data_IF_308980389959
#
_entry.id   IF_308980389959
#
_cell.length_a   1.000
_cell.length_b   1.000
_cell.length_c   1.000
_cell.angle_alpha   90.00
_cell.angle_beta   90.00
_cell.angle_gamma   90.00
#
_symmetry.space_group_name_H-M   'P 1'
#
loop_
_entity.id
_entity.type
_entity.pdbx_description
1 polymer ?
#
# COMPACT_ATOMS: atom_id res chain seq x y z
N UNK A 1 -4.60 17.96 -37.90
CA UNK A 1 -4.29 17.99 -36.65
C UNK A 1 -4.96 17.30 -35.47
N UNK A 2 -6.47 18.70 -35.60
CA UNK A 2 -7.66 17.92 -35.22
C UNK A 2 -8.26 16.93 -34.94
N UNK A 3 -8.33 15.67 -36.05
CA UNK A 3 -9.22 15.07 -36.93
C UNK A 3 -8.58 14.34 -36.58
N UNK A 4 -6.99 14.07 -36.34
CA UNK A 4 -6.15 12.81 -36.19
C UNK A 4 -5.86 12.33 -34.94
N UNK A 5 -6.15 13.25 -33.88
CA UNK A 5 -5.93 13.11 -32.45
C UNK A 5 -7.40 12.28 -31.97
N UNK A 6 -8.40 12.45 -32.68
CA UNK A 6 -9.41 11.77 -32.58
C UNK A 6 -9.82 10.58 -32.76
N UNK A 7 -8.97 9.43 -33.64
CA UNK A 7 -9.57 8.42 -33.78
C UNK A 7 -8.92 7.31 -33.37
N UNK A 8 -7.72 6.61 -33.25
CA UNK A 8 -7.31 5.41 -32.14
C UNK A 8 -6.64 5.57 -31.54
N UNK A 9 -5.60 6.42 -31.29
CA UNK A 9 -4.11 6.71 -30.49
C UNK A 9 -4.37 7.02 -29.16
N UNK A 10 -5.44 7.88 -29.14
CA UNK A 10 -5.35 8.47 -27.57
C UNK A 10 -6.77 8.13 -26.86
N UNK A 11 -6.99 7.30 -27.66
CA UNK A 11 -8.20 6.18 -26.68
C UNK A 11 -7.69 5.43 -25.62
N UNK A 12 -6.66 4.64 -25.66
CA UNK A 12 -6.23 3.79 -25.41
C UNK A 12 -5.35 4.26 -23.91
N UNK A 13 -4.43 5.56 -24.02
CA UNK A 13 -3.62 5.61 -22.85
C UNK A 13 -4.18 7.14 -22.75
N UNK A 14 -4.85 7.92 -21.73
CA UNK A 14 -5.05 9.53 -21.61
C UNK A 14 -5.00 9.24 -19.94
N UNK A 15 -3.75 8.63 -19.50
CA UNK A 15 -3.37 8.78 -18.30
C UNK A 15 -1.94 9.54 -18.40
N UNK A 16 -1.94 10.91 -17.30
CA UNK A 16 -0.72 11.22 -17.25
C UNK A 16 0.07 10.95 -15.58
N UNK A 17 1.33 10.61 -15.41
CA UNK A 17 1.79 10.24 -14.61
C UNK A 17 1.86 11.70 -13.39
N UNK A 18 1.54 11.54 -11.87
CA UNK A 18 1.50 12.13 -10.89
C UNK A 18 2.90 11.27 -10.35
N UNK A 19 3.71 12.33 -9.62
CA UNK A 19 4.44 11.88 -8.27
C UNK A 19 3.89 12.64 -7.46
N UNK A 20 4.75 11.67 -6.57
CA UNK A 20 4.80 12.09 -4.70
C UNK A 20 5.93 12.69 -4.97
N UNK A 21 5.91 13.65 -3.94
CA UNK A 21 7.27 14.34 -3.69
C UNK A 21 7.93 13.39 -2.57
N UNK A 22 9.21 13.01 -2.88
CA UNK A 22 9.86 12.25 -1.68
C UNK A 22 9.99 13.23 -0.57
N UNK A 23 9.70 12.71 0.71
CA UNK A 23 9.74 13.47 1.93
C UNK A 23 11.38 14.58 2.10
N UNK A 24 10.99 15.75 1.64
CA UNK A 24 12.17 16.31 2.53
C UNK A 24 11.60 16.47 3.31
N UNK A 25 12.25 15.99 4.67
CA UNK A 25 11.96 15.82 5.89
C UNK A 25 12.86 17.72 6.19
N UNK A 26 12.09 18.75 5.79
CA UNK A 26 12.19 19.82 6.85
C UNK A 26 11.05 20.15 7.76
N UNK A 27 11.91 20.15 9.08
CA UNK A 27 11.41 20.56 10.13
C UNK A 27 11.48 21.87 9.81
N UNK A 28 9.64 21.85 9.83
CA UNK A 28 9.41 23.58 9.78
C UNK A 28 9.20 23.90 11.45
N UNK A 29 9.85 24.70 11.83
CA UNK A 29 8.99 25.49 13.20
C UNK A 29 8.18 26.30 13.28
N UNK A 30 6.79 25.35 12.90
CA UNK A 30 5.71 25.51 12.67
C UNK A 30 5.52 26.25 14.00
N UNK A 31 5.01 27.79 14.42
CA UNK A 31 4.71 28.83 15.04
C UNK A 31 2.81 28.17 15.61
N UNK A 32 2.12 27.24 15.28
CA UNK A 32 1.12 26.85 16.06
C UNK A 32 0.63 25.59 15.47
N UNK A 33 0.09 24.54 16.24
CA UNK A 33 0.18 23.19 16.02
C UNK A 33 -0.89 23.31 14.68
N UNK A 34 -0.22 22.12 14.24
CA UNK A 34 -1.11 22.19 12.59
C UNK A 34 -2.60 22.02 12.89
N UNK A 35 -3.03 20.59 13.88
CA UNK A 35 -4.18 19.84 14.10
C UNK A 35 -5.21 21.44 14.43
N UNK A 36 -4.75 22.16 15.60
CA UNK A 36 -5.03 23.33 16.00
C UNK A 36 -5.91 24.19 14.92
N UNK A 37 -4.54 24.80 14.37
CA UNK A 37 -5.12 25.46 12.61
C UNK A 37 -5.77 24.57 11.92
N UNK A 38 -5.92 23.57 11.43
CA UNK A 38 -7.21 23.01 10.91
C UNK A 38 -8.70 23.16 11.62
N UNK A 39 -8.59 22.57 13.40
CA UNK A 39 -9.96 23.50 13.91
C UNK A 39 -10.25 24.49 13.64
N UNK A 40 -9.53 25.18 13.39
CA UNK A 40 -9.42 26.77 13.68
C UNK A 40 -9.95 27.52 12.46
N UNK A 41 -9.69 27.09 11.30
CA UNK A 41 -9.80 27.34 9.95
C UNK A 41 -11.02 26.65 9.59
N UNK A 42 -11.54 25.84 10.16
CA UNK A 42 -13.33 25.26 10.13
C UNK A 42 -13.60 25.93 10.73
N UNK A 43 -13.97 25.38 12.51
CA UNK A 43 -14.69 25.82 13.39
C UNK A 43 -14.71 27.32 14.23
N UNK A 44 -13.35 27.51 13.78
CA UNK A 44 -13.33 28.82 14.65
C UNK A 44 -13.55 30.26 14.24
N UNK A 45 -13.78 31.09 15.14
CA UNK A 45 -14.23 32.66 15.40
C UNK A 45 -13.00 33.47 13.93
N UNK A 46 -13.65 34.07 12.95
CA UNK A 46 -13.18 34.81 12.04
C UNK A 46 -11.58 35.50 13.13
N UNK A 47 -12.52 36.03 14.50
CA UNK A 47 -11.70 37.21 14.78
C UNK A 47 -11.32 36.91 16.04
N UNK A 48 -11.23 35.87 16.94
CA UNK A 48 -10.89 35.00 17.91
C UNK A 48 -10.33 34.02 17.75
N UNK A 49 -9.32 33.47 19.16
CA UNK A 49 -8.93 31.95 18.60
C UNK A 49 -9.92 30.65 19.28
N UNK A 50 -11.18 31.05 19.39
CA UNK A 50 -12.49 30.59 19.93
C UNK A 50 -12.64 29.58 19.19
N UNK A 51 -13.13 28.27 19.52
CA UNK A 51 -13.63 27.19 18.28
C UNK A 51 -14.80 26.81 18.82
N UNK A 52 -15.91 26.23 18.00
CA UNK A 52 -17.71 26.31 18.13
C UNK A 52 -17.35 24.72 17.83
N UNK A 53 -17.23 23.95 19.18
CA UNK A 53 -17.60 22.29 18.62
C UNK A 53 -18.01 21.70 20.05
N UNK A 54 -19.16 20.92 19.44
CA UNK A 54 -19.72 19.84 20.13
C UNK A 54 -19.09 18.23 20.34
N UNK A 55 -18.08 17.88 19.72
CA UNK A 55 -17.49 16.52 19.95
C UNK A 55 -16.48 16.32 20.86
N UNK A 56 -16.92 15.50 21.95
CA UNK A 56 -15.91 15.71 23.29
C UNK A 56 -14.53 15.80 22.81
N UNK A 57 -14.35 14.50 21.76
CA UNK A 57 -12.63 14.34 21.59
C UNK A 57 -12.05 15.47 20.63
N UNK A 58 -12.44 16.58 20.33
CA UNK A 58 -12.02 18.15 20.22
C UNK A 58 -12.01 18.48 20.98
N UNK A 59 -13.02 18.74 21.98
CA UNK A 59 -13.05 19.70 22.96
C UNK A 59 -11.93 18.72 24.08
N UNK A 60 -11.98 17.54 24.62
CA UNK A 60 -10.74 16.58 25.06
C UNK A 60 -9.68 17.22 24.99
N UNK A 61 -9.28 17.65 23.88
CA UNK A 61 -7.81 17.66 23.03
C UNK A 61 -7.47 19.07 22.87
N UNK A 62 -8.38 20.13 22.73
CA UNK A 62 -8.45 21.89 23.14
C UNK A 62 -7.59 21.84 24.28
N UNK A 63 -8.57 21.01 25.81
CA UNK A 63 -7.94 21.25 26.26
C UNK A 63 -6.79 20.67 26.94
N UNK A 64 -6.45 20.02 26.43
CA UNK A 64 -4.98 19.21 26.53
C UNK A 64 -4.00 19.72 25.93
N UNK A 65 -4.27 20.88 24.94
CA UNK A 65 -3.46 21.74 23.92
C UNK A 65 -3.40 22.49 24.80
N UNK A 66 -4.36 23.26 25.32
CA UNK A 66 -4.27 24.83 26.09
C UNK A 66 -3.43 24.32 27.37
N UNK A 67 -3.58 23.39 28.26
CA UNK A 67 -3.03 23.10 29.07
C UNK A 67 -1.21 22.87 28.62
N UNK A 68 -0.90 22.47 27.99
CA UNK A 68 0.51 21.95 27.40
C UNK A 68 1.34 23.20 26.98
N UNK A 69 0.64 24.30 26.68
CA UNK A 69 0.39 25.59 26.41
C UNK A 69 0.68 26.59 27.05
N UNK A 70 0.90 25.95 28.67
CA UNK A 70 0.60 26.86 29.79
C UNK A 70 -0.95 28.01 29.64
N UNK A 71 -1.90 27.35 28.83
CA UNK A 71 -3.30 28.28 28.62
C UNK A 71 -4.39 27.66 29.14
N UNK A 72 -5.48 27.93 29.93
CA UNK A 72 -6.86 27.49 30.16
C UNK A 72 -7.60 27.58 29.00
N UNK A 73 -8.56 26.24 29.11
CA UNK A 73 -10.02 26.38 28.89
C UNK A 73 -11.07 26.68 29.40
N UNK A 74 -11.62 27.73 28.69
CA UNK A 74 -13.09 27.87 29.13
C UNK A 74 -14.09 27.90 28.46
N UNK A 75 -14.89 27.17 28.39
CA UNK A 75 -16.35 26.22 27.67
C UNK A 75 -17.67 27.29 27.78
N UNK A 76 -18.21 27.75 26.67
CA UNK A 76 -19.38 28.36 27.08
C UNK A 76 -20.28 27.96 26.36
N UNK A 77 -21.80 28.09 26.77
CA UNK A 77 -22.51 27.25 25.36
C UNK A 77 -23.86 28.41 25.40
N UNK A 78 -23.55 28.63 23.60
CA UNK A 78 -24.35 29.58 22.66
C UNK A 78 -25.30 28.76 22.21
N UNK A 79 -26.66 29.02 22.97
CA UNK A 79 -27.57 27.79 22.07
C UNK A 79 -27.43 26.08 22.24
N UNK A 80 -26.64 25.88 23.24
CA UNK A 80 -26.76 24.22 23.14
C UNK A 80 -25.49 23.80 22.45
N UNK A 81 -24.82 24.70 21.63
CA UNK A 81 -23.35 24.05 21.31
C UNK A 81 -21.67 25.47 21.97
N UNK A 82 -20.94 23.97 22.66
CA UNK A 82 -20.07 24.40 23.47
C UNK A 82 -19.51 25.65 22.37
N UNK A 83 -18.64 26.67 22.98
CA UNK A 83 -17.62 27.13 22.59
C UNK A 83 -16.63 27.39 23.59
N UNK A 84 -15.21 27.27 23.08
CA UNK A 84 -13.97 26.68 23.66
C UNK A 84 -13.23 27.51 23.71
N UNK A 85 -12.77 28.39 24.56
CA UNK A 85 -11.79 29.27 24.52
C UNK A 85 -10.80 29.24 25.06
N UNK A 86 -9.97 29.24 24.41
CA UNK A 86 -8.36 29.23 24.91
C UNK A 86 -7.93 30.68 25.64
N UNK A 87 -7.67 30.79 26.56
CA UNK A 87 -7.02 31.26 27.75
C UNK A 87 -5.70 31.93 28.10
N UNK A 88 -4.92 33.15 27.96
CA UNK A 88 -3.97 32.75 28.88
C UNK A 88 -3.54 32.80 30.44
N UNK A 89 -2.97 32.08 31.10
CA UNK A 89 -3.41 31.65 32.34
C UNK A 89 -2.88 32.93 33.38
N UNK A 90 -2.56 33.70 32.76
CA UNK A 90 -1.71 34.85 33.50
C UNK A 90 -3.01 36.10 32.87
N UNK A 91 -2.98 36.33 33.88
CA UNK A 91 -4.33 37.82 34.00
C UNK A 91 -3.39 38.67 33.21
N UNK A 92 -4.69 39.28 32.36
CA UNK A 92 -4.39 40.27 31.15
C UNK A 92 -3.02 40.25 30.35
N UNK A 93 -2.61 38.93 30.04
CA UNK A 93 -1.33 38.65 29.24
C UNK A 93 -1.98 38.32 27.78
N UNK A 94 -1.50 39.20 27.18
CA UNK A 94 -1.12 38.79 25.61
C UNK A 94 -1.92 36.97 24.96
N UNK A 95 -2.99 36.84 24.37
CA UNK A 95 -3.21 35.72 23.64
C UNK A 95 -2.29 34.50 22.91
N UNK A 96 -1.29 34.05 22.63
CA UNK A 96 -0.13 33.24 21.86
C UNK A 96 -0.95 33.21 21.09
N UNK A 97 -1.87 32.45 20.81
CA UNK A 97 -2.89 32.09 19.86
C UNK A 97 -3.15 33.02 19.10
N UNK A 98 -3.76 34.02 19.11
CA UNK A 98 -4.07 35.23 18.80
C UNK A 98 -2.83 35.78 17.79
N UNK A 99 -2.20 36.10 18.85
CA UNK A 99 -0.66 36.85 17.97
C UNK A 99 -0.19 35.98 17.20
N UNK A 100 -0.01 34.60 17.25
CA UNK A 100 0.24 33.86 16.29
C UNK A 100 -0.43 33.77 15.05
N UNK A 101 -1.74 33.87 14.81
CA UNK A 101 -3.15 34.10 13.78
C UNK A 101 -2.87 35.64 13.50
N UNK A 102 -2.31 36.53 14.54
CA UNK A 102 -2.65 38.03 13.23
C UNK A 102 -1.23 37.48 12.50
N UNK A 103 0.04 36.81 13.11
CA UNK A 103 1.31 37.13 12.58
C UNK A 103 1.10 36.67 11.14
N UNK A 104 0.24 35.52 10.89
CA UNK A 104 -0.10 34.72 9.72
C UNK A 104 -0.38 35.77 8.82
N UNK A 105 -1.34 36.58 9.67
CA UNK A 105 -2.22 37.50 8.58
C UNK A 105 -3.27 36.62 8.14
N UNK A 106 -3.79 35.80 8.75
CA UNK A 106 -5.21 34.77 8.68
C UNK A 106 -6.25 35.26 9.46
N UNK A 107 -5.72 35.52 10.79
CA UNK A 107 -6.95 36.50 11.65
C UNK A 107 -8.36 37.50 10.71
N UNK A 108 -8.98 37.24 10.39
CA UNK A 108 -10.05 38.29 9.62
C UNK A 108 -10.64 37.67 8.36
N UNK A 109 -9.51 37.08 7.78
CA UNK A 109 -9.41 35.91 6.75
C UNK A 109 -8.44 34.76 7.24
N UNK A 110 -9.60 33.69 7.16
CA UNK A 110 -9.05 32.11 7.60
C UNK A 110 -8.56 31.58 5.92
N UNK A 111 -7.19 31.19 6.49
CA UNK A 111 -6.38 30.64 4.91
C UNK A 111 -5.32 29.63 5.72
N UNK A 112 -4.91 28.93 4.99
CA UNK A 112 -3.69 28.04 5.29
C UNK A 112 -2.38 29.06 4.85
N UNK A 113 -1.53 29.16 5.79
CA UNK A 113 -0.53 30.01 5.61
C UNK A 113 0.98 28.77 4.80
N UNK A 114 1.51 29.32 3.98
CA UNK A 114 2.31 28.63 3.25
C UNK A 114 3.39 27.81 3.46
N UNK A 115 3.39 28.31 4.83
CA UNK A 115 4.69 27.57 5.71
C UNK A 115 4.23 26.01 5.69
N UNK A 116 2.95 25.84 6.30
CA UNK A 116 2.09 24.27 6.29
C UNK A 116 1.77 23.67 5.13
N UNK A 117 1.80 24.29 3.65
CA UNK A 117 1.96 23.66 2.21
C UNK A 117 3.36 22.82 2.19
N UNK A 118 4.33 23.29 2.65
CA UNK A 118 5.64 22.78 2.74
C UNK A 118 5.90 22.00 3.72
N UNK A 119 5.33 22.34 5.02
CA UNK A 119 5.65 21.44 6.21
C UNK A 119 6.16 19.57 5.75
N UNK A 120 6.54 19.26 7.25
CA UNK A 120 6.45 17.58 7.29
C UNK A 120 5.43 16.98 6.89
N UNK A 121 5.67 16.18 6.96
CA UNK A 121 4.40 14.71 6.28
C UNK A 121 3.49 14.49 7.35
N UNK A 122 4.04 14.37 8.68
CA UNK A 122 3.15 14.56 9.89
C UNK A 122 2.59 16.17 10.13
N UNK A 123 3.03 17.07 9.87
CA UNK A 123 2.03 18.25 9.77
C UNK A 123 0.97 18.14 9.16
N UNK A 124 1.49 18.01 7.90
CA UNK A 124 0.07 18.07 6.70
C UNK A 124 -1.12 16.82 7.01
N UNK A 125 -0.24 15.98 7.23
CA UNK A 125 -1.75 15.15 7.85
C UNK A 125 -2.18 15.29 9.09
N UNK A 126 -1.95 16.02 10.52
CA UNK A 126 -2.31 16.69 11.44
C UNK A 126 -3.48 18.05 10.88
N UNK A 127 -2.60 18.83 9.93
CA UNK A 127 -3.73 19.64 9.89
C UNK A 127 -5.16 19.39 8.81
N UNK A 128 -4.98 18.44 7.98
CA UNK A 128 -5.71 17.47 7.08
C UNK A 128 -6.61 17.10 8.45
N UNK A 129 -6.27 16.44 9.36
CA UNK A 129 -7.55 16.08 10.61
C UNK A 129 -7.89 16.68 10.90
N UNK A 130 -7.64 17.84 11.21
CA UNK A 130 -8.52 19.41 11.74
C UNK A 130 -9.24 19.69 10.93
N UNK A 131 -9.75 19.69 9.77
CA UNK A 131 -9.88 20.50 9.06
C UNK A 131 -11.63 19.13 8.57
N UNK A 132 -10.80 17.96 8.49
CA UNK A 132 -12.23 16.79 7.83
C UNK A 132 -12.57 16.83 9.73
N UNK A 133 -11.93 16.94 10.55
CA UNK A 133 -12.92 17.01 11.93
C UNK A 133 -13.84 17.93 12.05
N UNK A 134 -13.90 19.37 11.57
CA UNK A 134 -14.71 20.12 11.72
C UNK A 134 -15.40 20.26 10.27
N UNK A 135 -15.36 20.65 9.15
CA UNK A 135 -16.08 20.57 8.12
C UNK A 135 -16.01 19.56 6.96
N UNK A 136 -15.13 18.57 7.45
CA UNK A 136 -14.72 17.02 6.31
C UNK A 136 -16.16 16.22 6.89
N UNK A 137 -16.55 15.58 6.14
CA UNK A 137 -17.62 13.92 6.19
C UNK A 137 -17.06 13.03 5.38
N UNK A 138 -17.18 11.83 6.33
CA UNK A 138 -16.42 10.75 5.76
C UNK A 138 -18.03 9.73 4.97
N UNK A 139 -17.91 9.62 4.05
CA UNK A 139 -18.79 8.52 3.11
C UNK A 139 -18.32 7.23 3.69
N UNK A 140 -19.44 6.45 4.41
CA UNK A 140 -18.79 4.77 4.53
C UNK A 140 -19.21 4.39 3.27
N UNK A 141 -19.85 4.87 2.97
CA UNK A 141 -20.97 3.90 1.49
C UNK A 141 -19.68 3.99 0.32
N UNK A 142 -19.03 5.13 0.51
CA UNK A 142 -18.46 5.74 -0.93
C UNK A 142 -16.71 5.06 -0.52
N UNK A 143 -16.47 4.92 0.81
CA UNK A 143 -15.09 5.72 1.11
C UNK A 143 -14.46 6.73 1.20
N UNK A 144 -14.72 7.45 1.58
CA UNK A 144 -14.31 9.17 0.74
C UNK A 144 -14.23 9.87 2.01
N UNK A 145 -13.23 10.72 1.98
CA UNK A 145 -13.61 11.62 2.90
C UNK A 145 -14.01 13.09 1.56
N UNK A 146 -15.04 13.88 2.02
CA UNK A 146 -15.02 15.09 1.67
C UNK A 146 -15.03 16.33 2.52
N UNK A 147 -14.82 17.31 1.93
CA UNK A 147 -14.41 18.89 2.86
C UNK A 147 -14.95 19.57 1.75
N UNK A 148 -15.87 20.54 1.74
CA UNK A 148 -16.83 21.67 1.00
C UNK A 148 -16.43 22.79 2.18
N UNK A 149 -16.01 23.57 1.19
CA UNK A 149 -16.47 25.22 1.71
C UNK A 149 -17.13 26.16 0.35
N UNK A 150 -17.78 27.31 0.90
CA UNK A 150 -18.33 27.89 -0.33
C UNK A 150 -17.26 29.24 -1.04
N UNK A 151 -17.93 29.32 -2.43
CA UNK A 151 -17.17 29.87 -3.01
C UNK A 151 -15.92 31.12 -2.85
N UNK A 152 -16.36 31.91 -1.91
CA UNK A 152 -15.35 32.66 -1.25
C UNK A 152 -14.12 32.03 -0.49
N UNK A 153 -14.33 30.82 0.12
CA UNK A 153 -13.18 29.93 0.83
C UNK A 153 -12.79 28.94 -0.19
N UNK A 154 -12.97 29.34 -1.19
CA UNK A 154 -12.20 28.39 -2.45
C UNK A 154 -10.86 27.72 -2.22
N UNK A 155 -9.82 29.00 -2.04
CA UNK A 155 -8.58 29.34 -1.59
C UNK A 155 -8.36 28.14 -0.08
N UNK A 156 -8.88 27.80 0.55
CA UNK A 156 -8.83 27.13 1.59
C UNK A 156 -8.64 25.64 1.08
N UNK A 157 -10.02 25.34 0.04
CA UNK A 157 -10.01 23.97 -0.49
C UNK A 157 -9.20 23.92 -1.74
N UNK A 158 -8.78 24.67 -2.38
CA UNK A 158 -7.37 24.45 -3.31
C UNK A 158 -6.18 24.15 -2.69
N UNK A 159 -5.16 24.69 -1.40
CA UNK A 159 -4.45 24.82 -0.68
C UNK A 159 -4.75 23.10 -0.12
N UNK A 160 -5.98 22.73 0.39
CA UNK A 160 -6.23 21.32 0.84
C UNK A 160 -5.63 20.38 -0.20
N UNK A 161 -5.88 20.83 -1.26
CA UNK A 161 -5.85 19.59 -2.28
C UNK A 161 -4.84 19.65 -2.68
N UNK A 162 -4.27 20.37 -2.80
CA UNK A 162 -2.76 20.56 -3.04
C UNK A 162 -1.74 19.76 -1.65
N UNK A 163 -1.95 19.91 -0.27
CA UNK A 163 -1.43 19.15 0.69
C UNK A 163 -2.09 17.73 0.65
N UNK A 164 -2.73 17.37 0.35
CA UNK A 164 -3.67 16.07 0.20
C UNK A 164 -2.51 15.34 -1.20
N UNK A 165 -2.33 16.12 -2.11
CA UNK A 165 -1.92 15.60 -3.42
C UNK A 165 -0.45 15.43 -3.14
N UNK A 166 0.60 16.46 -2.58
CA UNK A 166 1.73 16.57 -2.08
C UNK A 166 1.95 15.01 -1.01
N UNK A 167 0.71 14.60 -0.02
CA UNK A 167 1.05 13.38 0.22
C UNK A 167 0.83 12.44 -0.79
N UNK A 168 0.64 12.58 -1.30
CA UNK A 168 0.04 11.58 -2.85
C UNK A 168 -1.69 10.63 -2.66
N UNK A 169 -2.00 11.45 -1.76
CA UNK A 169 -3.73 11.35 -1.92
C UNK A 169 -4.60 11.65 -3.27
N UNK A 170 -5.26 10.08 -4.12
CA UNK A 170 -6.11 10.81 -4.90
C UNK A 170 -7.00 11.52 -4.38
N UNK A 171 -7.36 12.66 -5.19
CA UNK A 171 -8.42 13.85 -4.91
C UNK A 171 -8.96 14.68 -6.17
N UNK A 172 -10.37 15.40 -5.97
CA UNK A 172 -10.71 15.68 -6.77
C UNK A 172 -11.66 16.71 -6.35
N UNK A 173 -11.52 17.85 -7.00
CA UNK A 173 -12.21 19.08 -6.74
C UNK A 173 -13.19 19.22 -7.83
N UNK A 174 -14.47 19.78 -7.59
CA UNK A 174 -16.00 19.79 -7.84
C UNK A 174 -16.69 20.93 -7.37
N UNK A 175 -16.50 21.87 -8.61
CA UNK A 175 -17.64 22.76 -8.28
C UNK A 175 -18.72 22.29 -8.21
N UNK A 176 -19.96 23.19 -7.42
CA UNK A 176 -21.20 22.80 -7.81
C UNK A 176 -22.06 24.18 -7.54
N UNK A 177 -22.95 24.51 -8.49
CA UNK A 177 -23.62 25.57 -8.62
C UNK A 177 -25.08 25.49 -7.61
N UNK A 178 -24.34 25.80 -6.32
CA UNK A 178 -25.37 25.91 -5.33
C UNK A 178 -25.78 27.67 -5.16
N UNK A 179 -25.34 28.01 -6.25
CA UNK A 179 -25.72 29.51 -5.37
C UNK A 179 -27.53 29.64 -5.71
N UNK A 180 -27.95 30.91 -4.82
CA UNK A 180 -29.31 31.41 -5.13
C UNK A 180 -29.64 31.74 -3.67
N UNK A 181 -31.27 31.76 -3.92
CA UNK A 181 -31.75 31.84 -2.31
C UNK A 181 -32.63 30.86 -2.18
N UNK A 182 -32.20 29.85 -1.03
CA UNK A 182 -32.59 28.82 -0.50
C UNK A 182 -33.49 29.22 1.01
N UNK A 183 -34.30 27.99 1.08
CA UNK A 183 -34.97 27.84 2.58
C UNK A 183 -34.59 27.29 3.42
N UNK A 184 -33.47 27.36 4.52
CA UNK A 184 -32.50 26.72 5.33
C UNK A 184 -33.57 26.68 6.79
N UNK A 185 -34.20 25.63 7.30
CA UNK A 185 -34.83 25.46 8.81
C UNK A 185 -36.01 26.95 8.78
N UNK A 186 -36.65 26.96 7.61
CA UNK A 186 -37.82 27.95 7.59
C UNK A 186 -37.47 29.39 7.49
N UNK A 187 -35.90 29.57 7.22
CA UNK A 187 -35.48 30.76 7.07
C UNK A 187 -34.85 31.23 5.44
N UNK A 188 -35.00 32.48 4.83
CA UNK A 188 -34.52 32.65 3.12
C UNK A 188 -32.78 32.56 3.76
N UNK A 189 -32.30 31.91 2.87
CA UNK A 189 -30.79 32.26 2.74
C UNK A 189 -30.42 32.49 1.57
N UNK A 190 -29.53 33.86 1.33
CA UNK A 190 -28.54 33.28 -0.02
C UNK A 190 -27.31 32.49 0.09
N UNK A 191 -27.43 31.58 -0.80
CA UNK A 191 -25.98 30.44 -0.50
C UNK A 191 -25.52 31.05 -1.75
N UNK A 192 -24.05 30.61 -1.83
CA UNK A 192 -22.93 30.81 -2.86
C UNK A 192 -22.32 29.47 -3.36
N UNK A 193 -21.96 29.73 -4.33
CA UNK A 193 -21.53 28.14 -5.02
C UNK A 193 -20.47 27.21 -4.09
N UNK A 194 -21.01 26.10 -4.20
CA UNK A 194 -19.74 25.24 -3.12
C UNK A 194 -18.88 24.27 -3.83
N UNK A 195 -17.56 24.84 -3.49
CA UNK A 195 -16.25 23.97 -3.85
C UNK A 195 -16.18 22.67 -2.44
N UNK A 196 -15.76 21.78 -3.58
CA UNK A 196 -16.04 20.27 -2.95
C UNK A 196 -14.97 19.94 -2.97
N UNK A 197 -13.91 18.99 -2.28
CA UNK A 197 -12.68 18.43 -2.38
C UNK A 197 -13.23 16.98 -1.86
N UNK A 198 -12.95 15.80 -2.97
CA UNK A 198 -13.26 14.43 -2.61
C UNK A 198 -11.65 13.64 -2.48
N UNK A 199 -11.39 13.02 -1.74
CA UNK A 199 -10.03 12.41 -0.72
C UNK A 199 -10.63 11.16 -1.00
N UNK A 200 -10.01 10.39 -1.70
CA UNK A 200 -10.31 8.92 -2.65
C UNK A 200 -9.42 7.89 -1.54
N UNK A 201 -8.30 8.06 -1.42
CA UNK A 201 -7.38 6.64 -0.95
C UNK A 201 -6.42 7.77 0.06
N UNK A 202 -5.64 7.18 0.99
CA UNK A 202 -4.85 8.07 1.74
C UNK A 202 -5.71 8.18 3.16
N UNK A 203 -6.65 7.47 3.19
CA UNK A 203 -7.88 7.85 4.26
C UNK A 203 -7.34 7.84 6.01
N UNK A 204 -6.56 6.47 5.66
CA UNK A 204 -6.22 5.93 7.18
C UNK A 204 -4.87 6.40 7.49
N UNK A 205 -4.35 7.25 6.85
CA UNK A 205 -3.34 8.21 7.09
C UNK A 205 -3.34 9.02 8.17
N UNK A 206 -4.80 9.48 8.05
CA UNK A 206 -5.00 10.67 8.17
C UNK A 206 -5.84 10.83 9.55
N UNK A 207 -5.06 11.08 10.98
CA UNK A 207 -5.30 10.98 12.34
C UNK A 207 -6.47 11.85 13.15
N UNK A 208 -7.73 11.69 12.26
CA UNK A 208 -9.05 12.24 12.81
C UNK A 208 -9.25 11.84 14.23
N UNK A 209 -9.35 12.74 14.86
CA UNK A 209 -9.31 12.11 16.24
C UNK A 209 -11.24 12.25 16.73
N UNK A 210 -12.04 12.20 16.01
CA UNK A 210 -13.30 12.01 16.18
C UNK A 210 -13.88 10.72 15.52
N UNK A 211 -14.46 9.47 16.56
CA UNK A 211 -14.39 8.07 16.40
C UNK A 211 -15.37 7.98 14.93
N UNK A 212 -16.25 8.86 14.87
CA UNK A 212 -17.65 8.73 13.37
C UNK A 212 -16.86 9.14 12.25
N UNK A 213 -15.35 9.68 12.20
CA UNK A 213 -14.83 10.20 11.08
C UNK A 213 -13.45 9.53 10.70
N UNK A 214 -13.56 8.28 11.53
CA UNK A 214 -11.65 7.39 11.76
C UNK A 214 -12.11 6.67 10.36
N UNK A 215 -11.59 6.22 9.77
CA UNK A 215 -11.43 5.33 8.76
C UNK A 215 -10.34 4.04 9.50
N UNK A 216 -11.12 3.37 9.53
CA UNK A 216 -10.22 2.05 10.12
C UNK A 216 -10.39 0.61 9.44
N UNK A 217 -9.96 1.16 7.91
CA UNK A 217 -9.60 -0.17 6.84
C UNK A 217 -8.45 0.38 6.26
N UNK A 218 -7.65 -0.75 6.55
CA UNK A 218 -5.99 -0.13 5.76
C UNK A 218 -6.80 -0.81 4.03
N UNK A 219 -6.77 0.88 3.50
CA UNK A 219 -7.02 0.70 2.17
C UNK A 219 -5.67 0.25 1.45
N UNK A 220 -5.49 -0.59 0.60
CA UNK A 220 -4.48 -0.56 -0.26
C UNK A 220 -4.36 0.70 -1.07
N UNK A 221 -3.16 1.02 -1.08
CA UNK A 221 -2.92 2.30 -1.82
C UNK A 221 -3.18 2.04 -3.79
N UNK A 222 -3.90 2.41 -3.89
CA UNK A 222 -4.04 2.14 -5.51
C UNK A 222 -2.39 2.67 -6.22
N UNK A 223 -1.85 1.93 -6.51
CA UNK A 223 -0.65 2.68 -7.44
C UNK A 223 -0.66 3.48 -8.43
N UNK A 224 -2.13 3.67 -8.60
CA UNK A 224 -2.21 4.62 -9.90
C UNK A 224 -1.93 5.70 -9.98
N UNK A 225 -0.93 6.01 -9.98
CA UNK A 225 -0.43 7.61 -10.36
C UNK A 225 -0.49 8.29 -11.30
N UNK A 226 -1.58 7.75 -12.43
CA UNK A 226 -1.99 8.08 -13.17
C UNK A 226 -3.62 8.71 -12.82
N UNK A 227 -3.48 10.25 -13.92
CA UNK A 227 -4.74 10.62 -14.18
C UNK A 227 -5.14 10.88 -15.64
N UNK A 228 -6.15 10.45 -15.89
CA UNK A 228 -7.24 10.99 -17.01
C UNK A 228 -7.00 12.24 -17.48
N UNK A 229 -6.96 12.88 -18.50
CA UNK A 229 -6.45 14.02 -19.09
C UNK A 229 -7.63 14.19 -20.62
N UNK A 230 -7.99 15.13 -20.63
CA UNK A 230 -8.48 15.65 -22.14
C UNK A 230 -7.82 16.65 -22.52
N UNK A 231 -7.55 16.82 -23.69
CA UNK A 231 -7.02 17.93 -24.95
C UNK A 231 -7.85 18.62 -25.36
N UNK A 232 -8.20 19.83 -24.89
CA UNK A 232 -8.91 20.78 -25.41
C UNK A 232 -8.50 22.06 -26.53
N UNK A 233 -9.06 22.63 -27.90
CA UNK A 233 -8.19 23.75 -28.04
C UNK A 233 -8.35 24.99 -27.24
N UNK A 234 -7.25 25.53 -26.70
CA UNK A 234 -7.74 26.80 -26.33
C UNK A 234 -7.82 28.40 -27.15
N UNK A 235 -6.66 28.61 -27.50
CA UNK A 235 -6.39 29.88 -28.27
C UNK A 235 -5.06 29.69 -28.97
N UNK A 236 -5.00 31.05 -30.01
CA UNK A 236 -2.91 30.66 -30.42
C UNK A 236 -2.97 32.42 -29.36
N UNK A 237 -1.65 31.75 -29.10
CA UNK A 237 -1.01 32.89 -28.52
C UNK A 237 0.20 32.44 -28.25
N UNK A 238 1.23 33.47 -27.54
CA UNK A 238 2.27 33.09 -27.06
C UNK A 238 2.59 32.39 -25.63
N UNK A 239 3.48 31.36 -25.95
CA UNK A 239 3.86 30.44 -24.67
C UNK A 239 5.29 30.59 -24.61
N UNK A 240 5.42 30.16 -22.87
CA UNK A 240 6.86 30.12 -22.70
C UNK A 240 6.72 28.81 -22.40
N UNK A 241 8.00 27.75 -22.27
CA UNK A 241 8.59 26.66 -21.79
C UNK A 241 9.51 27.14 -20.80
N UNK A 242 10.09 25.87 -20.17
CA UNK A 242 10.74 25.72 -19.35
C UNK A 242 11.13 24.75 -19.75
N UNK A 243 12.97 24.72 -19.41
CA UNK A 243 13.86 23.60 -19.64
C UNK A 243 14.10 23.61 -18.49
N UNK A 244 14.20 22.21 -18.33
CA UNK A 244 14.91 21.42 -17.09
C UNK A 244 16.17 20.67 -17.31
N UNK A 245 17.05 20.32 -16.86
CA UNK A 245 18.24 19.65 -16.41
C UNK A 245 18.06 18.28 -16.41
N UNK A 246 18.89 16.99 -17.14
CA UNK A 246 18.82 15.80 -17.16
C UNK A 246 17.29 15.21 -17.74
N UNK A 247 16.69 15.06 -17.10
CA UNK A 247 15.35 13.80 -18.04
C UNK A 247 14.44 14.66 -18.64
N UNK A 248 14.79 16.22 -18.42
CA UNK A 248 13.59 17.31 -18.93
C UNK A 248 11.98 17.17 -17.77
N UNK A 249 11.89 16.42 -17.73
CA UNK A 249 10.39 15.97 -16.69
C UNK A 249 10.25 17.49 -15.80
N UNK A 250 9.31 18.02 -15.44
CA UNK A 250 8.81 18.94 -14.20
C UNK A 250 7.65 18.71 -14.06
N UNK A 251 7.22 18.88 -12.74
CA UNK A 251 6.06 18.92 -11.86
C UNK A 251 5.33 20.32 -12.11
N UNK A 252 3.83 20.02 -12.74
CA UNK A 252 2.50 20.96 -12.24
C UNK A 252 2.44 21.49 -10.61
N UNK A 253 1.46 22.18 -10.82
CA UNK A 253 1.08 22.47 -9.44
C UNK A 253 -0.13 22.09 -8.77
N UNK A 254 -0.71 21.03 -9.71
CA UNK A 254 -1.48 19.67 -9.50
C UNK A 254 -0.79 18.36 -9.22
N UNK A 255 0.44 18.30 -9.32
CA UNK A 255 1.55 17.35 -9.38
C UNK A 255 1.50 16.44 -10.52
N UNK A 256 1.20 16.96 -11.57
CA UNK A 256 1.18 15.87 -12.84
C UNK A 256 2.45 16.26 -13.51
N UNK A 257 2.82 14.98 -14.12
CA UNK A 257 4.31 15.23 -14.26
C UNK A 257 4.13 15.78 -15.89
N UNK A 258 4.89 16.42 -16.64
CA UNK A 258 5.06 16.99 -17.88
C UNK A 258 6.23 17.22 -18.23
N UNK A 259 6.75 16.77 -19.70
CA UNK A 259 7.97 17.09 -20.14
C UNK A 259 8.06 17.87 -20.91
N UNK A 260 9.04 18.99 -20.46
CA UNK A 260 9.57 20.19 -21.32
C UNK A 260 9.10 19.87 -23.06
N UNK A 261 8.67 20.54 -23.98
CA UNK A 261 8.69 20.97 -25.03
C UNK A 261 10.14 21.70 -25.26
N UNK A 262 10.72 21.41 -25.73
CA UNK A 262 12.61 22.66 -26.51
C UNK A 262 11.83 22.60 -27.80
N UNK A 263 11.21 23.44 -27.76
CA UNK A 263 10.55 23.63 -29.48
C UNK A 263 12.31 24.59 -30.02
N UNK A 264 12.70 23.30 -30.92
CA UNK A 264 14.57 24.21 -31.21
C UNK A 264 14.62 24.49 -32.97
N UNK A 265 13.66 25.93 -32.19
CA UNK A 265 14.11 26.34 -33.80
C UNK A 265 15.64 26.74 -33.47
N UNK A 266 15.99 26.10 -34.82
CA UNK A 266 17.71 25.69 -34.45
C UNK A 266 18.46 27.35 -34.56
N UNK A 267 18.96 27.92 -33.86
CA UNK A 267 19.50 28.58 -33.51
C UNK A 267 20.41 28.93 -34.46
N UNK A 268 20.88 30.20 -35.32
CA UNK A 268 21.58 30.81 -35.99
C UNK A 268 23.33 30.01 -35.30
N UNK A 269 23.59 29.00 -35.51
CA UNK A 269 25.43 28.40 -35.31
C UNK A 269 25.59 29.01 -36.75
N UNK A 270 26.65 29.81 -37.33
CA UNK A 270 27.34 29.66 -38.37
C UNK A 270 27.07 30.68 -39.75
N UNK A 271 25.58 31.90 -39.62
CA UNK A 271 25.63 32.48 -40.51
C UNK A 271 24.50 32.45 -42.35
N UNK A 272 24.22 30.79 -42.09
CA UNK A 272 23.49 30.42 -43.18
C UNK A 272 21.78 30.51 -43.02
N UNK A 273 20.93 31.10 -43.57
CA UNK A 273 19.37 31.25 -43.25
C UNK A 273 18.99 29.83 -43.03
N UNK A 274 18.99 28.78 -42.70
CA UNK A 274 18.11 27.78 -42.64
C UNK A 274 16.35 27.78 -43.32
N UNK A 275 16.70 27.05 -44.02
CA UNK A 275 15.81 26.50 -45.38
C UNK A 275 14.59 26.60 -44.44
N UNK A 276 13.10 26.80 -44.54
CA UNK A 276 11.93 26.26 -43.67
C UNK A 276 11.85 25.10 -43.80
N UNK A 277 12.49 24.00 -44.85
CA UNK A 277 12.06 23.24 -45.22
C UNK A 277 12.97 21.68 -44.38
N UNK A 278 13.55 22.40 -43.36
CA UNK A 278 13.82 21.20 -41.87
C UNK A 278 13.29 20.98 -41.12
N UNK A 279 11.88 20.82 -40.95
CA UNK A 279 10.78 20.37 -40.55
C UNK A 279 11.66 18.59 -40.47
N UNK A 280 12.36 18.63 -39.83
CA UNK A 280 13.05 17.00 -39.59
C UNK A 280 11.58 16.35 -39.03
N UNK A 281 11.03 15.95 -39.18
CA UNK A 281 10.09 15.09 -38.87
C UNK A 281 10.35 14.48 -37.25
N UNK A 282 9.62 15.74 -36.27
CA UNK A 282 10.05 14.93 -35.05
C UNK A 282 9.49 13.41 -35.21
N UNK A 283 9.84 11.97 -34.87
CA UNK A 283 9.44 10.52 -35.12
C UNK A 283 8.46 10.85 -33.38
N UNK A 284 7.71 11.32 -33.39
CA UNK A 284 6.75 10.93 -32.59
C UNK A 284 6.42 9.27 -32.41
N UNK A 285 6.97 8.51 -32.93
CA UNK A 285 7.29 6.75 -32.61
C UNK A 285 7.25 6.78 -30.89
N UNK A 286 7.19 6.47 -30.22
CA UNK A 286 7.39 6.30 -29.08
C UNK A 286 7.76 4.91 -29.07
N UNK A 287 8.04 4.19 -30.49
CA UNK A 287 7.77 2.76 -30.40
C UNK A 287 9.51 1.84 -29.57
N UNK A 288 10.51 2.76 -30.16
CA UNK A 288 12.08 2.89 -29.45
C UNK A 288 11.80 3.10 -28.12
N UNK A 289 11.15 3.92 -27.42
CA UNK A 289 10.82 4.18 -26.25
C UNK A 289 10.50 2.98 -25.69
N UNK A 290 8.71 2.52 -26.07
CA UNK A 290 8.13 1.40 -25.70
C UNK A 290 9.13 0.17 -25.39
N UNK A 291 10.15 -0.21 -26.89
CA UNK A 291 10.84 -0.96 -26.68
C UNK A 291 11.94 -1.42 -25.51
N UNK A 292 12.50 -0.40 -25.30
CA UNK A 292 13.54 0.45 -24.33
C UNK A 292 12.96 -0.18 -22.92
N UNK A 293 11.54 0.54 -22.68
CA UNK A 293 11.20 -0.14 -21.25
C UNK A 293 10.55 -1.81 -21.28
N UNK A 294 10.08 -2.15 -21.89
CA UNK A 294 9.84 -3.89 -22.33
C UNK A 294 10.88 -4.52 -22.25
N UNK A 295 12.26 -3.86 -22.95
CA UNK A 295 13.60 -4.64 -22.53
C UNK A 295 14.26 -4.32 -21.05
N UNK A 296 13.92 -3.24 -20.27
CA UNK A 296 13.95 -2.76 -18.90
C UNK A 296 12.97 -4.03 -17.80
N UNK A 297 11.65 -3.83 -18.80
CA UNK A 297 10.94 -4.94 -17.70
C UNK A 297 11.43 -6.15 -17.68
N UNK A 298 11.65 -7.01 -18.38
CA UNK A 298 12.41 -8.03 -18.95
C UNK A 298 13.45 -8.52 -18.14
N UNK A 299 14.27 -7.34 -18.37
CA UNK A 299 15.25 -7.80 -17.17
C UNK A 299 15.38 -7.44 -15.94
N UNK A 300 14.43 -6.83 -15.83
CA UNK A 300 13.93 -6.41 -14.17
C UNK A 300 13.17 -7.86 -13.97
N UNK A 301 12.13 -8.42 -14.33
CA UNK A 301 11.83 -9.96 -14.28
C UNK A 301 12.84 -10.85 -13.72
N UNK A 302 14.18 -10.93 -14.89
CA UNK A 302 14.80 -12.02 -14.55
C UNK A 302 16.02 -11.41 -13.79
N UNK A 303 16.24 -10.70 -13.31
CA UNK A 303 16.69 -10.29 -12.10
C UNK A 303 16.32 -10.18 -10.93
N UNK A 304 14.79 -10.11 -10.83
CA UNK A 304 13.79 -10.93 -9.90
C UNK A 304 13.86 -12.53 -9.90
N UNK A 305 13.97 -12.49 -10.88
CA UNK A 305 13.56 -14.41 -10.81
C UNK A 305 15.61 -15.00 -10.37
N UNK A 306 16.37 -14.53 -10.67
CA UNK A 306 17.76 -14.39 -10.33
C UNK A 306 17.88 -14.08 -8.76
N UNK A 307 17.42 -13.44 -8.13
CA UNK A 307 17.79 -12.88 -6.50
C UNK A 307 16.41 -13.65 -5.81
N UNK A 308 15.55 -14.15 -6.24
CA UNK A 308 14.14 -15.01 -5.72
C UNK A 308 14.43 -16.37 -5.87
N UNK A 309 15.89 -16.53 -6.57
CA UNK A 309 15.70 -18.60 -7.32
C UNK A 309 14.93 -19.03 -7.81
N UNK A 310 13.83 -18.18 -8.18
CA UNK A 310 12.34 -18.54 -9.33
C UNK A 310 13.11 -18.15 -10.84
N UNK A 311 14.27 -18.95 -11.35
CA UNK A 311 14.49 -18.59 -12.52
C UNK A 311 13.38 -19.28 -13.79
N UNK A 312 13.24 -19.06 -14.90
CA UNK A 312 12.84 -19.61 -16.01
C UNK A 312 12.61 -21.17 -16.25
N UNK A 313 13.66 -21.76 -15.99
CA UNK A 313 13.75 -23.36 -15.88
C UNK A 313 12.98 -23.59 -14.63
N UNK A 314 12.85 -23.48 -13.50
CA UNK A 314 12.60 -23.82 -12.61
C UNK A 314 10.63 -24.06 -12.47
N UNK A 315 10.21 -22.55 -13.81
CA UNK A 315 8.91 -22.23 -13.95
C UNK A 315 8.43 -23.15 -15.19
N UNK A 316 9.53 -23.83 -15.77
CA UNK A 316 9.06 -24.62 -16.44
C UNK A 316 9.26 -24.28 -18.15
N UNK A 317 9.51 -23.21 -18.17
CA UNK A 317 9.99 -22.72 -19.36
C UNK A 317 11.37 -23.01 -19.84
N UNK A 318 11.69 -24.10 -20.96
CA UNK A 318 12.45 -24.69 -21.54
C UNK A 318 13.15 -24.28 -22.83
N UNK A 319 14.04 -23.79 -23.15
CA UNK A 319 14.27 -23.61 -24.36
C UNK A 319 14.37 -24.87 -25.46
N UNK A 320 14.54 -25.22 -26.73
CA UNK A 320 14.68 -26.21 -27.32
C UNK A 320 15.87 -26.01 -27.49
N UNK A 321 16.69 -25.32 -27.00
CA UNK A 321 18.46 -25.68 -27.67
C UNK A 321 19.09 -26.05 -26.16
N UNK A 322 18.17 -25.73 -25.32
CA UNK A 322 19.23 -26.00 -23.96
C UNK A 322 19.53 -27.17 -23.81
N UNK A 323 20.58 -27.61 -23.54
CA UNK A 323 20.91 -29.33 -22.85
C UNK A 323 20.31 -29.40 -21.51
N UNK A 324 19.84 -31.05 -21.55
CA UNK A 324 18.86 -31.39 -20.46
C UNK A 324 19.52 -30.92 -18.99
N UNK A 325 21.49 -31.48 -18.85
CA UNK A 325 22.16 -30.89 -17.88
C UNK A 325 22.47 -29.87 -17.53
N UNK A 326 22.24 -28.65 -18.53
CA UNK A 326 22.07 -27.78 -17.98
C UNK A 326 21.10 -26.74 -17.58
N UNK A 327 20.06 -27.17 -17.59
CA UNK A 327 18.29 -26.79 -17.06
C UNK A 327 18.63 -27.55 -15.58
N UNK A 328 18.90 -28.63 -15.62
CA UNK A 328 19.07 -29.59 -14.42
C UNK A 328 20.08 -28.97 -12.99
N UNK A 329 20.88 -28.47 -13.62
CA UNK A 329 22.09 -27.53 -12.89
C UNK A 329 21.75 -26.20 -12.29
N UNK A 330 20.55 -25.66 -13.36
CA UNK A 330 20.26 -24.35 -13.13
C UNK A 330 18.83 -24.36 -11.89
N UNK A 331 18.11 -25.48 -12.88
CA UNK A 331 16.79 -25.41 -11.38
C UNK A 331 17.57 -25.82 -9.89
N UNK A 332 18.83 -26.70 -9.50
CA UNK A 332 19.73 -27.25 -8.31
C UNK A 332 20.00 -25.98 -7.71
N UNK A 333 20.43 -24.97 -8.30
CA UNK A 333 21.40 -24.16 -8.12
C UNK A 333 20.34 -23.33 -7.61
N UNK A 334 19.24 -22.64 -8.32
CA UNK A 334 18.35 -22.03 -7.92
C UNK A 334 17.60 -22.12 -6.85
N UNK A 335 17.28 -23.14 -6.23
CA UNK A 335 16.68 -24.39 -5.02
C UNK A 335 17.16 -23.66 -3.75
N UNK A 336 18.35 -23.64 -4.17
CA UNK A 336 19.31 -23.20 -3.00
C UNK A 336 19.12 -22.26 -2.03
N UNK A 337 18.69 -20.76 -3.17
CA UNK A 337 18.00 -19.77 -2.66
C UNK A 337 17.33 -19.99 -2.02
N UNK A 338 15.74 -20.71 -2.14
CA UNK A 338 14.45 -21.06 -1.28
C UNK A 338 14.54 -22.36 -0.46
N UNK A 339 15.58 -22.96 -0.25
CA UNK A 339 15.62 -24.14 0.48
C UNK A 339 15.63 -23.66 1.87
N UNK A 340 16.04 -22.46 2.53
CA UNK A 340 15.74 -21.84 3.65
C UNK A 340 14.60 -21.59 4.35
N UNK A 341 13.93 -21.20 3.72
CA UNK A 341 12.41 -20.64 3.37
C UNK A 341 11.62 -22.00 3.61
N UNK A 342 12.06 -23.30 2.92
CA UNK A 342 11.26 -24.28 2.41
C UNK A 342 11.38 -25.28 4.22
N UNK A 343 12.47 -25.03 4.52
CA UNK A 343 12.96 -25.51 5.73
C UNK A 343 12.50 -24.77 7.05
N UNK A 344 12.38 -23.52 6.74
CA UNK A 344 11.44 -22.92 8.12
C UNK A 344 10.17 -23.06 8.05
N UNK A 345 9.41 -23.40 7.03
CA UNK A 345 7.95 -23.85 7.02
C UNK A 345 7.97 -24.87 7.48
N UNK A 346 8.90 -26.13 7.08
CA UNK A 346 8.89 -27.45 7.35
C UNK A 346 9.34 -27.19 9.28
N UNK A 347 9.97 -26.66 9.33
CA UNK A 347 10.26 -26.37 11.35
C UNK A 347 8.84 -25.85 11.80
N UNK A 348 8.19 -24.90 11.06
CA UNK A 348 7.00 -24.06 11.65
C UNK A 348 5.47 -25.55 11.38
N UNK A 349 5.67 -26.17 10.67
CA UNK A 349 4.53 -27.47 10.23
C UNK A 349 5.11 -28.50 11.48
N UNK A 350 6.30 -28.71 12.00
CA UNK A 350 7.01 -29.57 12.79
C UNK A 350 6.55 -29.12 14.40
N UNK A 351 6.22 -28.12 14.67
CA UNK A 351 6.02 -27.36 15.74
C UNK A 351 4.97 -27.23 15.72
N UNK A 352 3.93 -27.19 15.31
CA UNK A 352 2.55 -27.29 15.42
C UNK A 352 1.82 -28.54 15.34
N UNK A 353 2.39 -29.17 14.50
CA UNK A 353 1.81 -30.92 14.72
C UNK A 353 2.79 -30.85 16.06
N UNK A 354 3.41 -30.87 16.66
CA UNK A 354 4.12 -31.47 17.85
C UNK A 354 3.05 -30.62 18.76
N UNK A 355 2.70 -30.01 19.06
CA UNK A 355 1.98 -29.08 19.64
C UNK A 355 0.81 -29.82 20.23
N UNK A 356 0.11 -30.06 18.90
CA UNK A 356 -1.05 -30.72 18.59
C UNK A 356 -1.32 -31.76 18.79
N UNK A 357 -0.15 -33.02 18.50
CA UNK A 357 -0.07 -34.08 19.28
C UNK A 357 0.31 -33.79 21.20
N UNK A 358 1.00 -33.33 21.72
CA UNK A 358 0.98 -33.01 23.08
C UNK A 358 -0.70 -32.23 23.85
N UNK A 359 -1.37 -31.37 23.00
CA UNK A 359 -2.79 -31.30 23.38
C UNK A 359 -3.56 -32.63 23.22
N UNK A 360 -3.41 -33.09 22.60
CA UNK A 360 -4.33 -34.43 21.74
C UNK A 360 -4.05 -35.29 23.21
N UNK A 361 -3.00 -35.66 23.65
CA UNK A 361 -2.65 -36.47 24.68
C UNK A 361 -2.90 -35.92 25.96
N UNK A 362 -3.14 -34.55 26.66
CA UNK A 362 -3.67 -34.27 27.84
C UNK A 362 -4.87 -34.26 27.71
N UNK A 363 -5.61 -33.80 26.73
CA UNK A 363 -7.72 -33.93 26.29
C UNK A 363 -7.52 -35.76 26.26
N UNK A 364 -7.07 -36.62 25.14
CA UNK A 364 -7.20 -37.81 25.96
C UNK A 364 -6.86 -38.38 27.50
N UNK A 365 -6.69 -38.19 28.08
CA UNK A 365 -5.41 -38.41 29.26
C UNK A 365 -7.08 -37.88 30.22
N UNK A 366 -7.28 -36.30 30.40
CA UNK A 366 -8.32 -36.32 30.83
C UNK A 366 -9.78 -37.06 30.69
N UNK A 367 -10.16 -37.11 29.33
CA UNK A 367 -11.35 -37.33 28.59
C UNK A 367 -11.77 -39.38 29.07
N UNK A 368 -10.09 -39.75 29.44
CA UNK A 368 -10.06 -41.60 29.59
C UNK A 368 -10.56 -42.08 28.08
N UNK A 369 -10.03 -41.88 27.04
CA UNK A 369 -10.53 -41.91 25.65
C UNK A 369 -9.54 -43.13 25.28
N UNK A 370 -10.24 -44.34 25.24
CA UNK A 370 -9.41 -45.71 24.86
C UNK A 370 -9.15 -46.62 23.69
N UNK A 371 -9.89 -45.46 22.68
CA UNK A 371 -9.31 -45.63 21.01
C UNK A 371 -9.92 -44.52 20.16
N UNK A 372 -8.90 -44.18 19.26
CA UNK A 372 -9.24 -43.46 18.32
C UNK A 372 -9.33 -44.17 17.11
N UNK A 373 -10.48 -43.54 16.28
CA UNK A 373 -11.05 -44.47 14.78
C UNK A 373 -10.37 -43.24 14.07
N UNK A 374 -9.70 -44.17 13.13
CA UNK A 374 -9.23 -43.14 11.40
C UNK A 374 -9.99 -43.63 10.51
N UNK A 375 -9.97 -43.08 9.44
CA UNK A 375 -11.00 -43.68 8.44
C UNK A 375 -10.18 -43.57 7.06
N UNK A 376 -9.20 -44.31 6.29
CA UNK A 376 -8.60 -44.17 5.39
C UNK A 376 -9.07 -43.28 3.90
N UNK A 377 -8.41 -42.57 2.93
CA UNK A 377 -9.88 -42.42 1.45
C UNK A 377 -9.88 -43.49 0.64
N UNK A 378 -9.58 -44.41 0.73
CA UNK A 378 -9.98 -45.97 0.43
C UNK A 378 -11.15 -45.97 1.12
N UNK A 379 -11.94 -46.08 2.07
CA UNK A 379 -12.60 -46.26 2.97
C UNK A 379 -12.52 -47.29 4.14
N UNK A 380 -11.32 -47.75 4.84
CA UNK A 380 -10.59 -48.81 5.23
C UNK A 380 -10.96 -48.03 6.66
N UNK A 381 -11.23 -48.59 7.68
CA UNK A 381 -11.10 -48.00 9.24
C UNK A 381 -9.94 -48.40 9.89
N UNK A 382 -8.88 -48.13 10.75
CA UNK A 382 -7.78 -48.20 11.45
C UNK A 382 -8.44 -47.90 12.67
N UNK A 383 -8.02 -48.15 13.90
CA UNK A 383 -8.31 -48.42 15.36
C UNK A 383 -6.92 -47.93 15.78
N UNK A 384 -6.74 -46.79 16.07
CA UNK A 384 -5.66 -46.50 17.27
C UNK A 384 -6.28 -47.09 18.95
N UNK A 385 -5.14 -47.93 19.59
CA UNK A 385 -5.73 -48.11 20.86
C UNK A 385 -4.69 -47.10 21.83
N UNK A 386 -5.41 -46.33 22.68
CA UNK A 386 -4.56 -45.47 23.34
C UNK A 386 -4.56 -45.97 25.19
N UNK A 387 -3.89 -46.38 24.99
CA UNK A 387 -3.04 -47.06 26.06
C UNK A 387 -2.73 -45.68 27.03
N UNK A 388 -2.33 -46.48 28.96
CA UNK A 388 -1.88 -45.42 29.55
C UNK A 388 -0.55 -45.18 29.24
N UNK A 389 0.60 -46.38 28.64
CA UNK A 389 1.42 -46.27 27.86
C UNK A 389 1.89 -44.93 27.24
N UNK A 390 0.70 -44.83 25.89
CA UNK A 390 0.94 -43.92 25.21
C UNK A 390 0.98 -42.79 25.77
N UNK A 391 0.37 -42.05 26.67
CA UNK A 391 0.39 -40.70 27.26
C UNK A 391 1.69 -40.64 27.81
N UNK A 392 2.57 -41.03 28.11
CA UNK A 392 4.28 -41.07 28.94
C UNK A 392 5.14 -41.05 27.70
N UNK A 393 4.62 -41.69 26.50
CA UNK A 393 6.18 -42.09 25.91
C UNK A 393 6.31 -40.52 24.97
N UNK A 394 7.73 -40.56 25.00
CA UNK A 394 7.67 -39.50 23.84
C UNK A 394 7.78 -39.48 22.65
N UNK A 395 6.57 -38.69 21.82
CA UNK A 395 6.69 -38.72 20.33
C UNK A 395 7.42 -37.85 19.57
N UNK A 396 7.95 -38.16 18.61
CA UNK A 396 8.06 -36.93 17.62
C UNK A 396 7.67 -36.73 16.39
N UNK A 397 8.01 -35.73 15.40
CA UNK A 397 7.11 -35.56 14.36
C UNK A 397 8.00 -35.55 13.41
N UNK A 398 7.51 -36.19 12.12
CA UNK A 398 8.72 -36.15 11.28
C UNK A 398 7.89 -35.31 9.72
N UNK A 399 8.52 -34.37 9.84
CA UNK A 399 7.99 -33.46 8.31
C UNK A 399 8.90 -33.48 7.08
N UNK A 400 8.38 -34.64 6.26
CA UNK A 400 9.43 -34.50 5.07
C UNK A 400 9.16 -34.09 3.92
N UNK A 401 9.58 -33.70 2.79
CA UNK A 401 9.34 -33.41 1.28
C UNK A 401 8.77 -34.46 0.32
N UNK A 402 8.22 -34.24 -0.05
CA UNK A 402 7.40 -35.57 -0.88
C UNK A 402 8.25 -35.47 -2.38
N UNK A 403 8.87 -34.66 -2.80
CA UNK A 403 9.69 -34.25 -3.58
C UNK A 403 11.48 -34.87 -3.56
N UNK A 404 11.63 -34.93 -2.53
CA UNK A 404 13.20 -35.34 -1.83
C UNK A 404 12.98 -36.71 -1.45
N UNK A 405 11.70 -37.36 -1.02
CA UNK A 405 11.09 -38.51 -0.82
C UNK A 405 11.00 -39.58 -2.25
N UNK A 406 10.12 -39.07 -2.78
CA UNK A 406 9.93 -39.30 -4.55
C UNK A 406 11.22 -39.69 -5.01
N UNK A 407 12.76 -39.38 -4.96
CA UNK A 407 13.63 -39.11 -5.87
C UNK A 407 14.67 -40.35 -4.69
N UNK A 408 14.48 -40.21 -3.25
CA UNK A 408 14.95 -41.34 -2.90
C UNK A 408 14.60 -42.55 -2.65
N UNK A 409 13.01 -42.56 -2.85
CA UNK A 409 12.27 -43.79 -3.41
C UNK A 409 12.86 -44.64 -4.45
N UNK A 410 12.90 -43.60 -5.40
CA UNK A 410 13.56 -44.08 -7.04
C UNK A 410 14.79 -44.98 -6.75
N UNK A 411 16.46 -44.06 -5.77
CA UNK A 411 16.95 -44.37 -5.58
C UNK A 411 16.78 -45.89 -4.79
N UNK A 412 16.34 -46.05 -4.12
CA UNK A 412 16.06 -47.15 -3.16
C UNK A 412 15.34 -48.35 -3.84
N UNK A 413 14.35 -48.28 -4.98
CA UNK A 413 14.01 -49.00 -5.53
C UNK A 413 14.93 -49.67 -6.78
N UNK A 414 15.76 -48.80 -7.06
CA UNK A 414 17.19 -49.53 -7.73
C UNK A 414 17.90 -50.40 -7.34
N UNK A 415 18.00 -50.61 -6.11
CA UNK A 415 18.30 -51.40 -5.11
C UNK A 415 18.01 -52.85 -4.63
N UNK A 416 16.29 -52.83 -5.41
CA UNK A 416 15.89 -54.00 -5.21
C UNK A 416 16.24 -55.06 -6.12
N UNK A 417 17.07 -54.45 -7.25
CA UNK A 417 17.37 -55.65 -8.28
C UNK A 417 18.94 -56.47 -8.17
N UNK A 418 19.64 -55.24 -7.44
CA UNK A 418 21.20 -56.38 -6.60
C UNK A 418 19.93 -57.49 -5.55
N UNK A 419 19.27 -57.03 -4.82
CA UNK A 419 18.66 -57.79 -3.28
C UNK A 419 18.06 -58.89 -3.75
N UNK A 420 17.20 -59.18 -4.99
CA UNK A 420 16.90 -60.29 -5.79
C UNK A 420 17.99 -61.00 -6.24
N UNK A 421 19.09 -60.37 -6.77
CA UNK A 421 20.49 -61.38 -7.22
C UNK A 421 20.89 -61.98 -5.95
N UNK A 422 20.53 -61.61 -4.71
CA UNK A 422 21.09 -61.77 -3.12
C UNK A 422 20.39 -62.80 -2.73
N UNK A 423 19.09 -63.36 -3.06
CA UNK A 423 18.24 -64.08 -2.70
C UNK A 423 16.69 -63.97 -1.75
N UNK A 424 16.35 -62.28 -1.79
CA UNK A 424 15.22 -61.71 -1.25
C UNK A 424 13.94 -61.88 -2.06
N UNK A 425 13.13 -62.32 -1.81
CA UNK A 425 11.49 -62.75 -2.34
C UNK A 425 11.31 -62.06 -2.62
N UNK A 426 10.09 -62.74 -4.05
CA UNK A 426 9.46 -61.98 -5.06
C UNK A 426 8.57 -61.35 -4.59
N UNK A 427 7.51 -61.50 -3.26
CA UNK A 427 7.06 -61.03 -2.48
C UNK A 427 7.59 -59.32 -2.07
N UNK A 428 8.47 -59.66 -1.68
CA UNK A 428 9.27 -58.79 -0.63
C UNK A 428 9.24 -57.49 -1.28
N UNK A 429 10.32 -57.75 -2.55
CA UNK A 429 10.63 -56.45 -3.76
C UNK A 429 8.97 -56.26 -4.53
N UNK A 430 7.81 -57.08 -4.46
CA UNK A 430 6.54 -56.07 -5.05
C UNK A 430 6.09 -55.19 -4.08
N UNK A 431 6.35 -55.44 -2.70
CA UNK A 431 5.87 -54.75 -1.37
C UNK A 431 6.80 -53.45 -1.72
N UNK A 432 8.57 -53.72 -1.35
CA UNK A 432 8.87 -52.21 -1.76
C UNK A 432 8.70 -51.22 -3.06
N UNK A 433 8.62 -51.80 -4.76
CA UNK A 433 7.80 -51.39 -5.53
C UNK A 433 6.53 -50.44 -5.24
N UNK A 434 5.61 -51.11 -4.50
CA UNK A 434 4.21 -50.73 -4.41
C UNK A 434 3.99 -49.69 -3.35
N UNK A 435 5.80 -49.59 -2.36
CA UNK A 435 5.17 -48.64 -1.35
C UNK A 435 5.83 -46.95 -1.86
N UNK A 436 4.85 -46.07 -0.93
CA UNK A 436 5.71 -44.77 -1.44
C UNK A 436 5.99 -44.12 -0.19
N UNK A 437 6.30 -45.15 0.55
CA UNK A 437 6.48 -44.53 1.85
C UNK A 437 8.07 -44.45 2.12
N UNK A 438 9.14 -43.65 1.89
CA UNK A 438 10.09 -43.68 1.88
C UNK A 438 11.06 -44.67 3.19
N UNK A 439 10.00 -44.54 4.65
CA UNK A 439 10.89 -44.90 5.66
C UNK A 439 10.52 -46.83 6.16
N UNK A 440 9.24 -47.03 5.25
CA UNK A 440 8.56 -48.61 5.03
C UNK A 440 10.14 -48.83 4.54
N UNK A 441 9.97 -48.60 3.08
CA UNK A 441 10.68 -48.84 2.31
C UNK A 441 12.39 -49.44 2.96
N UNK A 442 12.95 -48.18 3.48
CA UNK A 442 13.86 -48.48 4.13
C UNK A 442 14.03 -49.13 5.64
N UNK A 443 13.14 -49.61 5.76
CA UNK A 443 13.03 -50.44 7.02
C UNK A 443 12.97 -51.63 6.31
N UNK A 444 12.14 -52.04 5.55
CA UNK A 444 12.14 -53.50 4.65
C UNK A 444 13.45 -54.23 4.04
N UNK A 445 13.98 -53.31 3.29
CA UNK A 445 15.28 -53.46 2.88
C UNK A 445 16.05 -53.59 3.86
N UNK A 446 16.04 -53.04 5.29
CA UNK A 446 17.14 -53.26 6.38
C UNK A 446 17.06 -54.58 6.94
N UNK A 447 15.63 -55.26 6.97
CA UNK A 447 15.08 -56.33 7.53
C UNK A 447 15.59 -57.14 6.35
N UNK A 448 15.45 -57.16 5.63
CA UNK A 448 15.89 -58.38 4.00
C UNK A 448 17.88 -58.62 4.35
N UNK A 449 18.27 -57.08 4.41
CA UNK A 449 19.64 -57.46 5.26
C UNK A 449 20.14 -58.29 6.15
N UNK A 450 19.35 -58.45 7.39
CA UNK A 450 19.37 -58.25 8.51
C UNK A 450 19.20 -59.72 8.57
N UNK A 451 18.41 -60.35 7.68
CA UNK A 451 18.01 -61.98 7.42
C UNK A 451 18.98 -62.54 6.49
N UNK A 452 19.84 -61.84 5.42
CA UNK A 452 20.61 -62.60 5.20
C UNK A 452 22.25 -62.69 5.62
N UNK A 453 22.28 -61.30 6.20
CA UNK A 453 23.32 -61.84 7.95
C UNK A 453 23.13 -62.79 8.47
N UNK A 454 21.83 -63.45 8.93
CA UNK A 454 21.61 -64.64 9.79
C UNK A 454 21.55 -65.87 8.81
N UNK A 455 21.48 -65.91 8.05
CA UNK A 455 21.82 -67.38 7.00
C UNK A 455 23.25 -67.83 6.53
#
# INVERSE_FOLDING_TARGET
MKEDLHKSYIKQNRYLKRVHPTDNNVSSDLLLDPYYLGLWLGDGFTNSPAIINEDIEVIKWLSEYAESNGMTTTILSDKNVPIVYLKNKVYNHKNPIKDTLQYYGILDRKDIPDDYLHSSVEDKLQLMAGLIDTDGHFSKRDRIYTFSQCESRKHIVDKLAFIARSLGFKCSLHMYKTAGTKHIRGNKSTCQNTCTLRIIDGLYDIPCKIARKKHHWIQKRTKRSLTNFKVSYSHIGKYKGITTDGDHFFVLKDFTVVHNCQWGIPGREGGKPATFNQITSLDLTMSNVIAEYIQLMDKIEQLAGTITGITEQRQGAISTSELVGNVERSVLQSSHITEPLFWVHNQCKKHVLTMLLNTAKGVWEESGKKKLQYVFDNGERAFLAITKQFYYEDMDVFVSDTSKDAENIAKLQQLIQPAMQNGASLLEAAEVLTNDNFNIIKQKLKDMQDRQDQL
#
